data_IF_286536434959
#
_entry.id   IF_286536434959
#
_cell.length_a   1.000
_cell.length_b   1.000
_cell.length_c   1.000
_cell.angle_alpha   90.00
_cell.angle_beta   90.00
_cell.angle_gamma   90.00
#
_symmetry.space_group_name_H-M   'P 1'
#
loop_
_entity.id
_entity.type
_entity.pdbx_description
1 polymer ?
#
# COMPACT_ATOMS: atom_id res chain seq x y z
N UNK A 1 16.78 29.56 -7.56
CA UNK A 1 15.38 28.54 -7.83
C UNK A 1 15.86 27.20 -7.72
N UNK A 2 15.26 27.19 -6.41
CA UNK A 2 15.39 25.77 -6.07
C UNK A 2 14.73 25.27 -4.73
N UNK A 3 13.27 24.91 -5.20
CA UNK A 3 12.53 24.55 -4.19
C UNK A 3 12.34 22.89 -4.85
N UNK A 4 13.46 22.03 -4.38
CA UNK A 4 13.67 21.00 -5.08
C UNK A 4 13.46 19.74 -4.33
N UNK A 5 13.05 20.10 -2.57
CA UNK A 5 13.01 18.78 -1.96
C UNK A 5 12.16 17.66 -2.43
N UNK A 6 12.48 17.12 -2.57
CA UNK A 6 11.47 15.19 -2.68
C UNK A 6 11.14 15.05 -1.20
N UNK A 7 10.02 14.93 -1.97
CA UNK A 7 9.18 14.16 -0.34
C UNK A 7 9.33 13.16 0.05
N UNK A 8 10.30 13.02 1.74
CA UNK A 8 10.41 11.57 2.00
C UNK A 8 9.79 10.67 1.98
N UNK A 9 8.18 10.82 2.04
CA UNK A 9 7.48 9.32 1.05
C UNK A 9 7.68 9.48 0.24
N UNK A 10 8.20 9.61 -0.93
CA UNK A 10 8.44 9.82 -2.43
C UNK A 10 9.75 8.53 -2.25
N UNK A 11 10.59 9.12 -0.96
CA UNK A 11 12.19 8.07 -0.71
C UNK A 11 11.56 7.16 -0.14
N UNK A 12 10.90 6.44 0.56
CA UNK A 12 10.98 5.82 1.17
C UNK A 12 9.54 4.66 0.23
N UNK A 13 8.79 5.41 -0.41
CA UNK A 13 8.21 4.39 -1.61
C UNK A 13 9.30 3.25 -2.22
N UNK A 14 10.53 4.38 -2.71
CA UNK A 14 11.31 4.38 -3.41
C UNK A 14 12.27 2.78 -3.09
N UNK A 15 12.45 2.96 -1.38
CA UNK A 15 13.22 2.00 -1.19
C UNK A 15 12.66 0.97 -0.77
N UNK A 16 11.46 0.86 -0.05
CA UNK A 16 10.25 -0.13 -0.13
C UNK A 16 10.14 -1.00 -1.63
N UNK A 17 10.12 -0.01 -2.14
CA UNK A 17 9.81 -1.25 -3.98
C UNK A 17 11.33 -2.08 -4.40
N UNK A 18 12.42 -1.05 -4.12
CA UNK A 18 13.75 -2.09 -4.33
C UNK A 18 13.55 -2.97 -3.36
N UNK A 19 13.50 -2.96 -2.15
CA UNK A 19 13.98 -3.88 -1.34
C UNK A 19 12.57 -4.99 -1.48
N UNK A 20 11.51 -4.81 -1.87
CA UNK A 20 10.59 -5.65 -2.68
C UNK A 20 11.02 -6.80 -3.44
N UNK A 21 11.28 -5.95 -4.47
CA UNK A 21 12.25 -6.82 -5.56
C UNK A 21 13.08 -7.44 -5.50
N UNK A 22 14.16 -6.96 -4.28
CA UNK A 22 14.90 -7.77 -3.94
C UNK A 22 14.53 -9.26 -2.93
N UNK A 23 13.81 -8.89 -2.23
CA UNK A 23 13.04 -10.22 -1.49
C UNK A 23 12.01 -11.33 -2.59
N UNK A 24 11.63 -10.45 -3.32
CA UNK A 24 11.12 -11.57 -4.27
C UNK A 24 12.31 -12.18 -5.44
N UNK A 25 12.82 -11.54 -5.90
CA UNK A 25 13.58 -12.47 -6.56
C UNK A 25 14.60 -13.52 -5.90
N UNK A 26 14.90 -12.62 -4.49
CA UNK A 26 15.59 -13.74 -3.43
C UNK A 26 14.35 -15.45 -3.35
N UNK A 27 13.41 -14.71 -3.30
CA UNK A 27 12.09 -15.57 -2.74
C UNK A 27 11.98 -16.91 -4.05
N UNK A 28 12.03 -16.36 -5.18
CA UNK A 28 11.91 -16.85 -6.24
C UNK A 28 12.27 -18.27 -6.79
N UNK A 29 14.14 -17.60 -6.41
CA UNK A 29 15.09 -18.30 -6.60
C UNK A 29 15.31 -19.23 -5.49
N UNK A 30 14.51 -19.66 -4.26
CA UNK A 30 14.50 -20.56 -3.00
C UNK A 30 12.96 -21.51 -3.17
N UNK A 31 12.12 -21.43 -4.03
CA UNK A 31 10.97 -21.38 -3.74
C UNK A 31 10.61 -22.60 -4.88
N UNK A 32 10.41 -23.83 -5.06
CA UNK A 32 9.55 -24.66 -6.40
C UNK A 32 8.37 -24.07 -7.08
N UNK A 33 7.50 -23.57 -5.57
CA UNK A 33 6.05 -22.94 -6.31
C UNK A 33 6.52 -21.62 -5.61
N UNK A 34 6.28 -20.21 -6.72
CA UNK A 34 6.87 -19.45 -6.35
C UNK A 34 5.45 -18.65 -6.96
N UNK A 35 3.92 -18.87 -7.08
CA UNK A 35 2.87 -18.02 -7.41
C UNK A 35 2.60 -17.77 -6.18
N UNK A 36 2.58 -18.33 -5.27
CA UNK A 36 2.38 -17.12 -3.98
C UNK A 36 3.03 -15.84 -3.89
N UNK A 37 4.58 -16.03 -4.15
CA UNK A 37 5.19 -14.77 -4.47
C UNK A 37 4.75 -13.71 -5.26
N UNK A 38 4.69 -13.80 -6.34
CA UNK A 38 4.05 -13.67 -7.47
C UNK A 38 2.77 -12.67 -7.09
N UNK A 39 1.71 -13.77 -6.59
CA UNK A 39 0.25 -12.67 -5.98
C UNK A 39 0.87 -11.59 -4.94
N UNK A 40 1.48 -12.10 -4.15
CA UNK A 40 2.01 -11.04 -3.36
C UNK A 40 2.51 -9.87 -3.57
N UNK A 41 3.65 -10.21 -4.24
CA UNK A 41 4.24 -9.02 -4.98
C UNK A 41 3.36 -8.22 -6.03
N UNK A 42 2.17 -8.34 -6.68
CA UNK A 42 1.22 -7.88 -7.59
C UNK A 42 0.67 -7.15 -6.65
N UNK A 43 -0.04 -7.83 -5.42
CA UNK A 43 -1.09 -7.01 -4.32
C UNK A 43 0.04 -5.68 -4.05
N UNK A 44 1.11 -5.71 -3.53
CA UNK A 44 2.44 -5.11 -3.06
C UNK A 44 2.32 -3.96 -4.13
N UNK A 45 2.36 -4.27 -5.20
CA UNK A 45 2.48 -3.04 -6.16
C UNK A 45 1.40 -2.47 -6.58
N UNK A 46 -0.07 -3.03 -6.13
CA UNK A 46 -0.85 -2.01 -6.33
C UNK A 46 -0.91 -1.33 -4.94
N UNK A 47 -0.96 -1.64 -3.99
CA UNK A 47 -0.33 -0.92 -2.74
C UNK A 47 0.08 0.22 -2.70
N UNK A 48 1.79 0.06 -3.61
CA UNK A 48 2.64 1.03 -3.06
C UNK A 48 2.29 1.95 -4.12
N UNK A 49 1.80 1.68 -5.40
CA UNK A 49 1.31 2.67 -6.45
C UNK A 49 0.40 3.39 -5.68
N UNK A 50 -0.58 2.69 -4.75
CA UNK A 50 -1.53 3.32 -4.48
C UNK A 50 -1.41 4.11 -2.55
N UNK A 51 0.07 3.91 -2.50
CA UNK A 51 0.17 4.86 -1.20
C UNK A 51 1.35 5.68 -1.95
N UNK A 52 1.79 5.93 -2.66
CA UNK A 52 2.28 6.84 -3.71
C UNK A 52 1.65 8.59 -3.68
N UNK A 53 0.08 8.45 -3.61
CA UNK A 53 -1.00 10.02 -3.08
C UNK A 53 -0.48 10.09 -1.70
N UNK A 54 0.47 9.87 -1.14
CA UNK A 54 1.09 10.35 0.13
C UNK A 54 2.18 11.31 -0.05
N UNK A 55 3.13 10.83 -1.13
CA UNK A 55 3.85 11.83 -1.38
C UNK A 55 3.41 12.70 -2.23
N UNK A 56 2.40 12.54 -3.22
CA UNK A 56 1.67 13.73 -3.65
C UNK A 56 1.22 14.66 -3.22
N UNK A 57 0.67 14.27 -1.93
CA UNK A 57 -0.66 15.20 -1.16
C UNK A 57 0.61 15.86 -0.21
N UNK A 58 1.56 15.47 0.19
CA UNK A 58 3.07 15.96 0.81
C UNK A 58 3.35 17.15 0.10
N UNK A 59 3.90 16.59 -1.07
CA UNK A 59 4.40 17.53 -2.58
C UNK A 59 3.42 18.75 -2.61
N UNK A 60 1.99 18.58 -2.44
CA UNK A 60 1.21 19.64 -3.27
C UNK A 60 1.04 20.36 -1.56
N UNK A 61 1.31 20.44 -0.14
CA UNK A 61 1.25 20.94 0.97
C UNK A 61 2.45 21.91 1.07
N UNK A 62 3.93 21.24 0.47
CA UNK A 62 4.61 21.93 0.65
C UNK A 62 5.59 23.08 -0.20
N UNK A 63 4.87 22.85 -1.98
CA UNK A 63 5.06 23.81 -2.75
C UNK A 63 4.63 25.18 -3.03
N UNK A 64 5.06 26.59 -3.06
CA UNK A 64 4.96 27.61 -2.71
C UNK A 64 4.29 28.10 -4.14
N UNK A 65 4.45 27.28 -5.39
CA UNK A 65 3.99 28.31 -6.39
C UNK A 65 2.19 27.80 -6.51
N UNK A 66 1.68 28.82 -6.47
CA UNK A 66 -0.30 28.52 -6.57
C UNK A 66 -0.44 27.75 -7.80
N UNK A 67 -0.14 28.19 -8.93
CA UNK A 67 -0.56 27.22 -10.19
C UNK A 67 0.08 25.76 -10.31
N UNK A 68 1.43 25.72 -10.11
CA UNK A 68 1.57 24.25 -9.91
C UNK A 68 0.49 23.15 -8.40
N UNK A 69 0.83 24.10 -7.40
CA UNK A 69 -0.03 23.60 -6.42
C UNK A 69 -1.96 23.05 -6.81
N UNK A 70 -2.29 24.22 -7.47
CA UNK A 70 -3.72 24.38 -8.41
C UNK A 70 -3.78 22.75 -9.18
N UNK A 71 -2.58 22.64 -9.88
CA UNK A 71 -2.40 21.66 -11.27
C UNK A 71 -2.36 20.50 -10.44
N UNK A 72 -1.46 20.25 -8.77
CA UNK A 72 -1.31 18.78 -8.82
C UNK A 72 -2.49 18.51 -7.93
N UNK A 73 -3.28 19.58 -7.37
CA UNK A 73 -4.45 18.79 -6.53
C UNK A 73 -5.58 18.45 -7.99
N UNK A 74 -5.50 18.86 -9.02
CA UNK A 74 -6.34 18.87 -9.60
C UNK A 74 -6.26 17.67 -10.51
N UNK A 75 -5.39 17.09 -10.46
CA UNK A 75 -4.76 15.92 -11.08
C UNK A 75 -5.03 14.79 -9.81
N UNK A 76 -4.56 15.01 -8.91
CA UNK A 76 -4.91 13.99 -7.55
C UNK A 76 -6.59 13.84 -7.23
N UNK A 77 -7.52 14.91 -7.70
CA UNK A 77 -8.62 14.69 -7.45
C UNK A 77 -9.07 13.52 -8.50
N UNK A 78 -8.74 13.82 -9.76
CA UNK A 78 -9.19 13.24 -10.94
C UNK A 78 -8.93 11.87 -11.19
N UNK A 79 -7.86 11.49 -10.10
CA UNK A 79 -7.50 9.64 -10.24
C UNK A 79 -7.94 9.17 -8.70
N UNK A 80 -8.67 9.50 -7.80
CA UNK A 80 -9.58 9.50 -6.76
C UNK A 80 -10.33 8.18 -6.54
N UNK A 81 -10.96 8.03 -8.10
CA UNK A 81 -12.20 7.13 -8.28
C UNK A 81 -10.87 5.63 -8.54
N UNK A 82 -9.67 6.02 -9.54
CA UNK A 82 -9.00 4.98 -9.14
C UNK A 82 -8.51 4.20 -8.34
N UNK A 83 -7.61 5.31 -7.08
CA UNK A 83 -7.51 5.12 -6.14
C UNK A 83 -7.82 4.34 -5.18
N UNK A 84 -9.34 3.93 -5.16
CA UNK A 84 -10.22 3.32 -4.69
C UNK A 84 -10.39 1.85 -5.37
N UNK A 85 -10.42 2.01 -6.52
CA UNK A 85 -10.93 1.17 -6.97
C UNK A 85 -9.38 -0.23 -7.04
N UNK A 86 -7.98 0.49 -6.92
CA UNK A 86 -6.76 -0.08 -7.17
C UNK A 86 -6.52 -0.32 -5.77
N UNK A 87 -7.49 -0.27 -4.47
CA UNK A 87 -7.02 -0.88 -3.28
C UNK A 87 -8.05 -1.62 -2.82
N UNK A 88 -9.20 -1.93 -3.46
CA UNK A 88 -9.83 -2.69 -4.20
C UNK A 88 -9.19 -4.14 -4.62
N UNK A 89 -8.70 -3.70 -5.40
CA UNK A 89 -7.50 -5.05 -6.34
C UNK A 89 -6.59 -5.39 -5.20
N UNK A 90 -6.15 -4.42 -4.90
CA UNK A 90 -4.63 -5.03 -4.01
C UNK A 90 -5.65 -6.20 -2.76
N UNK A 91 -6.67 -5.20 -2.11
CA UNK A 91 -6.99 -6.46 -1.69
C UNK A 91 -7.19 -7.78 -2.03
N UNK A 92 -8.02 -8.05 -3.27
CA UNK A 92 -8.67 -9.17 -4.01
C UNK A 92 -7.49 -9.85 -4.39
N UNK A 93 -6.46 -9.43 -4.60
CA UNK A 93 -4.81 -10.10 -5.07
C UNK A 93 -4.70 -10.47 -3.41
N UNK A 94 -4.16 -9.93 -2.64
CA UNK A 94 -3.53 -10.18 -1.45
C UNK A 94 -4.42 -11.62 -0.75
N UNK A 95 -5.95 -11.46 -1.06
CA UNK A 95 -6.63 -12.71 -0.66
C UNK A 95 -6.11 -13.63 -1.38
N UNK A 96 -5.66 -13.86 -2.52
CA UNK A 96 -5.28 -14.92 -3.42
C UNK A 96 -4.25 -15.33 -2.91
N UNK A 97 -3.21 -14.23 -2.61
CA UNK A 97 -2.05 -14.74 -1.96
C UNK A 97 -1.74 -15.19 -0.56
N UNK A 98 -3.02 -14.84 0.21
CA UNK A 98 -3.43 -15.38 1.43
C UNK A 98 -3.68 -16.81 1.75
N UNK A 99 -4.78 -16.80 0.09
CA UNK A 99 -5.19 -18.58 0.28
C UNK A 99 -4.13 -19.46 -0.39
N UNK A 100 -3.48 -18.98 -1.12
CA UNK A 100 -2.29 -19.43 -2.05
C UNK A 100 -1.10 -19.93 -0.40
N UNK A 101 -1.04 -19.19 0.35
CA UNK A 101 0.18 -18.85 1.56
C UNK A 101 -0.61 -20.36 2.15
N UNK A 102 -1.79 -20.46 2.48
CA UNK A 102 -2.37 -21.10 2.99
C UNK A 102 -2.53 -22.27 2.70
N UNK A 103 -2.89 -22.56 1.66
CA UNK A 103 -2.68 -23.73 1.15
C UNK A 103 -1.84 -24.61 0.76
N UNK A 104 -0.40 -23.79 0.85
CA UNK A 104 1.29 -24.88 0.43
C UNK A 104 1.45 -24.84 2.07
N UNK A 105 1.40 -24.53 2.91
CA UNK A 105 2.03 -23.94 4.67
C UNK A 105 1.27 -24.31 5.37
N UNK A 106 -0.20 -24.39 5.71
CA UNK A 106 -0.83 -24.22 6.33
C UNK A 106 -0.90 -22.89 7.24
N UNK A 107 -1.97 -22.80 7.85
CA UNK A 107 -2.84 -21.62 8.67
C UNK A 107 -1.66 -21.79 10.33
N UNK A 108 -0.31 -21.07 10.65
CA UNK A 108 -0.13 -21.21 11.74
C UNK A 108 0.55 -19.79 11.77
N UNK A 109 0.02 -19.54 12.90
CA UNK A 109 0.42 -18.12 13.28
C UNK A 109 1.05 -18.43 14.41
N UNK A 110 2.14 -18.59 14.44
CA UNK A 110 3.13 -19.20 14.98
C UNK A 110 4.50 -18.54 14.24
N UNK A 111 3.86 -19.03 13.09
CA UNK A 111 4.89 -18.15 12.08
C UNK A 111 5.01 -17.12 11.64
N UNK A 112 5.95 -16.15 12.05
CA UNK A 112 5.77 -14.98 12.16
C UNK A 112 5.73 -14.02 10.73
N UNK A 113 6.13 -15.12 9.48
CA UNK A 113 5.83 -14.40 8.13
C UNK A 113 4.55 -14.80 8.07
N UNK A 114 3.43 -15.73 8.13
CA UNK A 114 2.32 -15.95 8.30
C UNK A 114 1.42 -14.64 9.16
N UNK A 115 1.88 -14.54 10.84
CA UNK A 115 1.52 -13.70 11.54
C UNK A 115 1.22 -12.64 10.79
N UNK A 116 2.31 -11.69 10.50
CA UNK A 116 2.64 -10.43 9.98
C UNK A 116 2.13 -10.07 8.28
N UNK A 117 1.74 -11.02 8.19
CA UNK A 117 1.08 -11.12 6.71
C UNK A 117 -0.51 -10.84 6.77
N UNK A 118 -0.79 -11.92 7.62
CA UNK A 118 -2.25 -11.93 8.41
C UNK A 118 -2.61 -10.36 9.09
N UNK A 119 -1.80 -9.65 10.10
CA UNK A 119 -2.36 -9.02 10.41
C UNK A 119 -2.41 -7.39 9.25
N UNK A 120 -1.17 -7.24 8.48
CA UNK A 120 -1.40 -6.80 7.22
C UNK A 120 -2.54 -7.21 6.04
N UNK A 121 -2.86 -8.37 6.40
CA UNK A 121 -4.00 -8.26 5.31
C UNK A 121 -5.66 -7.92 6.19
N UNK A 122 -5.42 -8.16 7.33
CA UNK A 122 -7.20 -7.42 8.02
C UNK A 122 -6.77 -5.82 8.04
N UNK A 123 -5.47 -5.46 7.92
CA UNK A 123 -5.21 -3.67 7.88
C UNK A 123 -5.76 -3.05 6.28
N UNK A 124 -5.50 -3.96 5.73
CA UNK A 124 -5.88 -3.72 4.43
C UNK A 124 -7.30 -4.10 4.05
N UNK A 125 -8.01 -4.83 4.57
CA UNK A 125 -9.48 -5.09 4.60
C UNK A 125 -10.02 -3.94 5.13
N UNK A 126 -9.68 -3.06 6.22
CA UNK A 126 -9.82 -2.19 7.07
C UNK A 126 -9.53 -1.04 6.47
N UNK A 127 -8.88 -0.60 5.22
CA UNK A 127 -8.41 0.37 5.29
C UNK A 127 -8.85 0.40 3.78
N UNK A 128 -9.19 -0.78 2.89
CA UNK A 128 -10.15 -0.83 1.65
C UNK A 128 -11.54 -0.31 2.38
N UNK A 129 -12.12 -0.47 3.03
CA UNK A 129 -13.45 -0.72 3.77
C UNK A 129 -13.69 1.02 4.51
N UNK A 130 -12.92 1.62 4.47
CA UNK A 130 -12.72 3.37 5.53
C UNK A 130 -12.94 3.87 4.27
N UNK A 131 -12.04 3.27 3.18
CA UNK A 131 -12.25 4.04 1.69
C UNK A 131 -13.36 4.24 1.16
N UNK A 132 -14.09 3.30 1.13
CA UNK A 132 -15.69 3.43 0.55
C UNK A 132 -16.23 4.01 1.43
N UNK A 133 -16.57 3.19 2.75
CA UNK A 133 -17.37 3.84 3.91
C UNK A 133 -17.33 5.41 3.86
N UNK A 134 -16.29 6.07 3.37
CA UNK A 134 -16.15 7.73 3.69
C UNK A 134 -16.90 7.97 2.13
N UNK A 135 -16.67 7.30 1.07
CA UNK A 135 -17.59 7.50 0.04
C UNK A 135 -19.54 7.60 0.44
N UNK A 136 -19.43 6.68 0.29
CA UNK A 136 -21.12 6.10 0.31
C UNK A 136 -21.60 6.82 1.87
N UNK A 137 -20.86 6.70 2.77
CA UNK A 137 -21.75 6.79 4.11
C UNK A 137 -21.38 7.94 5.04
N UNK A 138 -20.30 8.00 5.47
CA UNK A 138 -19.97 9.33 6.35
C UNK A 138 -18.49 9.92 5.92
N UNK A 139 -18.72 11.15 5.29
CA UNK A 139 -17.13 11.83 4.90
C UNK A 139 -16.89 12.53 5.87
N UNK A 140 -16.90 12.57 7.02
CA UNK A 140 -16.89 13.20 8.11
C UNK A 140 -14.79 13.34 8.28
N UNK A 141 -14.61 14.22 8.37
CA UNK A 141 -12.57 14.30 8.92
C UNK A 141 -12.10 13.18 9.79
N UNK A 142 -13.02 12.85 11.08
CA UNK A 142 -12.81 11.42 11.88
C UNK A 142 -12.30 10.54 10.82
N UNK A 143 -13.12 9.69 10.23
CA UNK A 143 -12.96 9.03 8.87
C UNK A 143 -12.00 8.68 8.04
N UNK A 144 -11.50 10.16 7.44
CA UNK A 144 -10.35 10.80 6.83
C UNK A 144 -9.09 10.42 7.12
N UNK A 145 -8.91 10.69 8.46
CA UNK A 145 -7.57 10.92 9.74
C UNK A 145 -7.20 9.20 10.08
N UNK A 146 -8.88 8.37 10.30
CA UNK A 146 -8.77 6.76 10.25
C UNK A 146 -8.23 6.10 9.31
N UNK A 147 -8.28 6.32 7.90
CA UNK A 147 -7.89 6.04 6.62
C UNK A 147 -6.63 6.43 6.07
N UNK A 148 -6.04 7.46 7.08
CA UNK A 148 -4.84 7.76 6.62
C UNK A 148 -3.94 7.06 7.64
N UNK A 149 -4.34 7.22 9.26
CA UNK A 149 -3.50 6.12 10.03
C UNK A 149 -3.55 4.40 9.18
N UNK A 150 -4.29 4.09 9.13
CA UNK A 150 -4.66 3.02 8.66
C UNK A 150 -3.57 2.39 7.28
N UNK A 151 -3.54 3.74 6.35
CA UNK A 151 -2.28 3.97 5.14
C UNK A 151 -1.04 3.54 6.00
N UNK A 152 -0.71 4.20 7.25
CA UNK A 152 0.43 4.29 7.51
C UNK A 152 1.05 3.03 8.49
N UNK A 153 -0.25 2.76 8.99
CA UNK A 153 0.00 1.32 9.72
C UNK A 153 0.47 0.29 8.48
N UNK A 154 -0.06 0.10 7.33
CA UNK A 154 -0.06 -0.54 6.25
C UNK A 154 0.93 -0.70 5.78
N UNK A 155 1.56 0.60 5.60
CA UNK A 155 3.37 1.16 5.01
C UNK A 155 4.21 0.16 6.22
N UNK A 156 4.14 0.62 7.54
CA UNK A 156 4.78 -0.43 8.35
C UNK A 156 4.41 -1.62 8.08
N UNK A 157 3.49 -2.62 8.46
CA UNK A 157 3.24 -3.68 8.81
C UNK A 157 3.91 -4.39 6.96
N UNK A 158 3.89 -3.52 6.13
CA UNK A 158 4.51 -4.63 4.71
C UNK A 158 5.96 -4.44 5.17
N UNK A 159 6.76 -3.15 5.23
CA UNK A 159 8.28 -3.49 5.81
C UNK A 159 8.09 -5.12 7.19
N UNK A 160 7.24 -4.89 7.86
CA UNK A 160 7.46 -5.82 8.61
C UNK A 160 7.22 -7.30 8.12
N UNK A 161 6.52 -6.98 7.06
CA UNK A 161 6.06 -8.84 6.73
C UNK A 161 7.56 -9.13 5.98
N UNK A 162 8.10 -8.02 5.11
CA UNK A 162 9.42 -8.60 4.18
C UNK A 162 10.84 -8.63 5.32
N UNK A 163 10.33 -8.11 6.87
CA UNK A 163 11.47 -8.47 7.30
C UNK A 163 12.01 -9.94 7.94
N UNK A 164 10.52 -10.82 7.97
CA UNK A 164 10.21 -12.01 7.96
C UNK A 164 10.37 -12.64 6.99
#
# INVERSE_FOLDING_TARGET
>A
MEDKNMSIWFLLNGLLLIWAIWNVASGVAVHTSYIHILLGFTGFLFFIFNWTRNAVFSTIRNIENRQTKIRLATMSKRIRPYHRWVGTGAFLIILLHAWAVVALYGFNLGNMKILTGFLASINLFVLVLSGWYRLLVDPRIKIRKLHIRLGISMFILTVVHFLY
#
